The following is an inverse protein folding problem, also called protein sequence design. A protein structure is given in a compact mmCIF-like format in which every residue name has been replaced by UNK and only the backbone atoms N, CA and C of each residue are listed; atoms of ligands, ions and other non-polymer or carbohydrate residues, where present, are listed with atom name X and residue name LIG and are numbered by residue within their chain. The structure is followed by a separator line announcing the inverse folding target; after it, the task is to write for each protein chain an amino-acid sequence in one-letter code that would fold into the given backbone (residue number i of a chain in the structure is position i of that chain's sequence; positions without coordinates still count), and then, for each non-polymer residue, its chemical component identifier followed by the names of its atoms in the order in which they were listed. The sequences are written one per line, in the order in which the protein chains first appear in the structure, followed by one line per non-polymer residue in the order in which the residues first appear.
data_IF_024128351635
#
_entry.id   IF_024128351635
#
_cell.length_a   1.000
_cell.length_b   1.000
_cell.length_c   1.000
_cell.angle_alpha   90.00
_cell.angle_beta   90.00
_cell.angle_gamma   90.00
#
_symmetry.space_group_name_H-M   'P 1'
#
loop_
_entity.id
_entity.type
_entity.pdbx_description
1 polymer ?
#
# COMPACT_ATOMS: atom_id res chain seq x y z
N UNK A 1 -3.33 21.04 23.46
CA UNK A 1 -3.61 21.20 25.04
C UNK A 1 -3.11 21.93 25.61
N UNK A 2 -3.00 22.61 26.03
CA UNK A 2 -2.19 23.46 27.21
C UNK A 2 -1.80 22.60 28.44
N UNK A 3 -1.37 22.48 29.55
CA UNK A 3 -1.36 22.00 31.06
C UNK A 3 -2.60 21.77 31.76
N UNK A 4 -3.62 22.93 31.78
CA UNK A 4 -4.55 22.68 32.17
C UNK A 4 -5.96 22.46 31.32
N UNK A 5 -5.93 21.61 30.23
CA UNK A 5 -6.56 20.95 29.06
C UNK A 5 -6.93 22.05 28.27
N UNK A 6 -6.63 23.33 28.59
CA UNK A 6 -7.82 24.53 27.40
C UNK A 6 -7.12 24.14 26.05
N UNK A 7 -7.96 24.66 25.42
CA UNK A 7 -7.79 24.77 24.16
C UNK A 7 -6.76 26.06 23.68
N UNK A 8 -6.29 25.89 22.92
CA UNK A 8 -5.38 27.20 22.63
C UNK A 8 -5.70 27.36 21.12
N UNK A 9 -6.68 28.56 20.90
CA UNK A 9 -6.59 29.53 20.22
C UNK A 9 -5.84 30.53 19.17
N UNK A 10 -4.66 30.52 19.29
CA UNK A 10 -3.79 31.74 19.24
C UNK A 10 -3.14 31.19 17.84
N UNK A 11 -2.65 29.43 17.82
CA UNK A 11 -2.36 29.26 16.32
C UNK A 11 -3.15 29.61 15.42
N UNK A 12 -4.45 29.27 15.59
CA UNK A 12 -5.34 29.48 14.52
C UNK A 12 -5.65 31.08 14.01
N UNK A 13 -5.88 31.94 15.43
CA UNK A 13 -5.86 33.39 14.76
C UNK A 13 -4.42 33.78 13.93
N UNK A 14 -3.39 33.54 14.52
CA UNK A 14 -1.85 33.37 13.89
C UNK A 14 -2.25 33.52 12.64
N UNK A 15 -2.62 32.01 12.01
CA UNK A 15 -2.49 31.75 10.69
C UNK A 15 -3.66 32.48 9.74
N UNK A 16 -4.95 32.38 10.50
CA UNK A 16 -5.62 33.59 9.80
C UNK A 16 -5.20 34.74 9.58
N UNK A 17 -4.27 35.50 10.83
CA UNK A 17 -3.73 36.85 10.27
C UNK A 17 -2.66 36.97 9.24
N UNK A 18 -1.93 35.90 9.08
CA UNK A 18 -0.73 35.72 7.81
C UNK A 18 -1.73 35.81 6.65
N UNK A 19 -2.69 34.70 6.87
CA UNK A 19 -3.36 34.56 5.14
C UNK A 19 -3.84 35.92 4.81
N UNK A 20 -4.72 36.45 5.65
CA UNK A 20 -5.76 37.71 5.47
C UNK A 20 -4.45 38.60 4.67
N UNK A 21 -3.18 38.93 5.58
CA UNK A 21 -2.14 39.80 5.21
C UNK A 21 -1.65 39.56 3.62
N UNK A 22 -2.51 38.50 3.07
CA UNK A 22 -1.54 37.93 1.35
C UNK A 22 -3.19 38.11 1.09
N UNK A 23 -4.22 39.22 1.29
CA UNK A 23 -5.14 39.36 1.10
C UNK A 23 -6.29 38.24 0.72
N UNK A 24 -6.16 36.55 1.32
CA UNK A 24 -6.87 36.11 0.98
C UNK A 24 -7.64 35.87 2.61
N UNK A 25 -8.93 35.43 2.21
CA UNK A 25 -10.07 35.18 3.74
C UNK A 25 -10.44 34.48 4.03
N UNK A 26 -10.89 33.13 4.90
CA UNK A 26 -10.71 32.06 4.83
C UNK A 26 -12.91 32.27 4.78
N UNK A 27 -13.29 31.25 4.71
CA UNK A 27 -14.41 30.85 4.71
C UNK A 27 -15.12 30.19 5.43
N UNK A 28 -14.25 29.42 5.70
CA UNK A 28 -14.31 28.24 6.65
C UNK A 28 -13.07 28.01 7.42
N UNK A 29 -13.20 27.37 9.13
CA UNK A 29 -11.94 27.03 9.59
C UNK A 29 -12.27 25.31 10.21
N UNK A 30 -11.62 24.85 9.47
CA UNK A 30 -11.56 23.32 9.95
C UNK A 30 -10.34 23.28 11.33
N UNK A 31 -10.78 22.83 12.09
CA UNK A 31 -9.82 22.95 13.35
C UNK A 31 -9.21 21.49 14.12
N UNK A 32 -8.56 21.10 13.97
CA UNK A 32 -8.20 19.62 14.43
C UNK A 32 -7.84 19.66 15.78
N UNK A 33 -8.07 18.86 16.56
CA UNK A 33 -7.76 18.54 17.97
C UNK A 33 -8.08 17.71 18.52
N UNK A 34 -7.39 17.08 19.51
CA UNK A 34 -7.39 16.14 20.30
C UNK A 34 -9.22 15.46 20.69
N UNK A 35 -9.99 16.35 21.23
CA UNK A 35 -11.14 16.35 21.51
C UNK A 35 -12.12 17.69 20.87
N UNK A 36 -13.78 17.62 21.01
CA UNK A 36 -14.91 18.23 19.98
C UNK A 36 -14.08 19.86 20.68
N UNK A 37 -14.35 20.87 19.80
CA UNK A 37 -14.29 22.45 20.51
C UNK A 37 -15.47 22.90 21.43
N UNK A 38 -14.59 23.55 22.00
CA UNK A 38 -16.20 24.17 23.32
C UNK A 38 -16.55 24.54 22.59
N UNK A 39 -17.95 25.35 23.01
CA UNK A 39 -18.89 26.63 22.39
C UNK A 39 -17.95 27.65 22.49
N UNK A 40 -17.12 28.06 23.73
CA UNK A 40 -16.31 28.98 24.09
C UNK A 40 -15.59 29.25 22.94
N UNK A 41 -14.42 28.31 22.66
CA UNK A 41 -13.47 28.15 22.12
C UNK A 41 -13.99 28.23 20.26
N UNK A 42 -14.66 27.63 19.81
CA UNK A 42 -15.36 28.03 18.80
C UNK A 42 -15.95 29.80 18.69
N UNK A 43 -16.22 30.05 19.52
CA UNK A 43 -16.80 31.46 19.09
C UNK A 43 -15.73 32.77 19.46
N UNK A 44 -14.48 32.41 20.40
CA UNK A 44 -13.43 33.23 20.22
C UNK A 44 -12.86 32.92 19.10
N UNK A 45 -12.61 31.53 18.31
CA UNK A 45 -12.24 31.49 16.82
C UNK A 45 -13.07 32.19 16.10
N UNK A 46 -13.70 32.31 16.06
CA UNK A 46 -14.99 32.98 14.66
C UNK A 46 -15.02 34.48 15.22
N UNK A 47 -14.88 35.07 15.97
CA UNK A 47 -14.81 36.54 16.77
C UNK A 47 -13.71 37.42 16.15
N UNK A 48 -12.27 36.06 16.49
CA UNK A 48 -10.79 36.48 15.94
C UNK A 48 -10.65 36.65 14.35
N UNK A 49 -10.64 35.59 13.75
CA UNK A 49 -11.01 34.89 12.23
C UNK A 49 -12.34 35.82 11.35
N UNK A 50 -13.27 36.42 12.29
CA UNK A 50 -14.40 37.22 11.11
C UNK A 50 -14.97 35.97 10.32
N UNK A 51 -15.14 34.96 11.06
CA UNK A 51 -15.82 33.83 10.24
C UNK A 51 -17.11 33.79 11.24
N UNK A 52 -18.70 33.53 10.67
CA UNK A 52 -19.45 32.56 11.49
C UNK A 52 -19.31 31.33 12.53
N UNK A 53 -19.67 31.56 13.58
CA UNK A 53 -19.37 30.63 14.66
C UNK A 53 -19.66 29.14 14.04
N UNK A 54 -20.60 28.86 13.03
CA UNK A 54 -21.24 27.97 12.19
C UNK A 54 -19.75 27.56 11.17
N UNK A 55 -19.39 28.72 11.04
CA UNK A 55 -18.11 28.50 9.95
C UNK A 55 -16.62 27.82 10.68
N UNK A 56 -17.18 27.33 12.28
CA UNK A 56 -15.83 27.12 12.98
C UNK A 56 -15.98 25.42 13.44
N UNK A 57 -15.55 24.74 12.42
CA UNK A 57 -15.60 23.19 12.84
C UNK A 57 -14.65 22.58 13.00
N UNK A 58 -14.65 21.26 14.22
CA UNK A 58 -14.55 20.62 14.79
C UNK A 58 -13.99 19.63 14.14
N UNK A 59 -12.67 18.99 13.96
CA UNK A 59 -12.19 17.44 13.35
C UNK A 59 -11.01 17.05 14.54
N UNK A 60 -11.71 15.87 15.24
CA UNK A 60 -11.59 15.78 16.54
C UNK A 60 -10.84 14.34 16.39
N UNK A 61 -9.84 13.55 17.13
CA UNK A 61 -9.89 12.24 16.99
C UNK A 61 -11.38 11.47 17.23
N UNK A 62 -11.08 10.86 16.25
CA UNK A 62 -12.35 9.57 15.98
C UNK A 62 -11.56 8.88 15.86
N UNK A 63 -12.22 7.28 16.12
CA UNK A 63 -12.17 5.69 16.38
C UNK A 63 -11.48 5.22 14.81
N UNK A 64 -11.78 5.72 13.37
CA UNK A 64 -11.35 5.92 12.57
C UNK A 64 -11.64 6.74 11.39
N UNK A 65 -10.33 7.09 10.37
CA UNK A 65 -10.81 8.57 9.41
C UNK A 65 -11.88 8.78 8.88
N UNK A 66 -12.64 7.65 8.35
CA UNK A 66 -14.13 7.47 7.66
C UNK A 66 -14.87 8.34 8.34
N UNK A 67 -14.51 8.41 9.88
CA UNK A 67 -16.28 9.20 10.52
C UNK A 67 -15.69 10.73 10.01
N UNK A 68 -14.47 11.20 9.84
CA UNK A 68 -14.04 12.21 9.54
C UNK A 68 -15.12 13.16 8.51
N UNK A 69 -15.71 12.73 7.22
CA UNK A 69 -16.65 12.96 6.35
C UNK A 69 -18.05 13.32 7.47
N UNK A 70 -18.51 12.52 7.92
CA UNK A 70 -19.81 12.38 8.26
C UNK A 70 -20.09 13.27 9.74
N UNK A 71 -18.27 13.57 10.19
CA UNK A 71 -18.69 14.68 11.39
C UNK A 71 -18.52 15.88 11.25
N UNK A 72 -18.42 16.03 9.49
CA UNK A 72 -18.00 17.48 9.28
C UNK A 72 -19.44 17.72 8.35
N UNK A 73 -20.32 16.83 7.97
CA UNK A 73 -21.44 16.98 7.58
C UNK A 73 -22.50 17.04 8.54
N UNK A 74 -22.33 16.48 9.61
CA UNK A 74 -23.30 17.01 11.15
C UNK A 74 -22.98 18.23 11.53
N UNK A 75 -21.58 18.87 11.03
CA UNK A 75 -21.40 20.38 11.36
C UNK A 75 -22.33 21.38 10.16
N UNK A 76 -22.99 20.75 9.34
CA UNK A 76 -23.12 21.48 8.50
C UNK A 76 -22.39 22.17 7.51
N UNK A 77 -21.73 21.23 7.01
CA UNK A 77 -20.32 22.02 6.06
C UNK A 77 -20.95 21.87 4.30
N UNK A 78 -21.73 20.99 4.21
CA UNK A 78 -22.65 21.09 2.75
C UNK A 78 -23.63 22.42 2.57
N UNK A 79 -24.46 22.71 3.87
CA UNK A 79 -25.11 23.94 3.64
C UNK A 79 -24.36 25.27 3.87
N UNK A 80 -22.80 25.58 4.67
CA UNK A 80 -22.13 26.54 3.75
C UNK A 80 -21.26 26.56 2.74
N UNK A 81 -21.23 25.47 2.31
CA UNK A 81 -20.83 25.52 0.59
C UNK A 81 -22.01 25.68 -0.19
N UNK A 82 -22.88 25.64 0.07
CA UNK A 82 -24.36 25.68 -0.86
C UNK A 82 -24.23 24.75 -1.91
N UNK A 83 -23.63 23.11 -1.27
CA UNK A 83 -23.97 22.00 -1.77
C UNK A 83 -25.08 21.25 -1.68
N UNK A 84 -25.70 20.92 -2.36
CA UNK A 84 -27.00 20.26 -2.74
C UNK A 84 -26.84 18.52 -1.86
N UNK A 85 -27.85 18.52 -1.05
CA UNK A 85 -27.53 17.23 0.01
C UNK A 85 -28.29 15.71 -0.91
N UNK A 86 -28.33 15.59 -2.50
CA UNK A 86 -29.15 14.84 -2.99
C UNK A 86 -28.33 13.61 -2.92
N UNK A 87 -27.12 13.27 -2.63
CA UNK A 87 -26.09 12.02 -2.13
C UNK A 87 -26.44 11.63 -1.10
N UNK A 88 -27.52 11.43 -0.77
CA UNK A 88 -27.85 10.55 0.70
C UNK A 88 -26.98 9.06 0.45
N UNK A 89 -27.23 8.59 -0.86
CA UNK A 89 -27.37 7.34 -0.81
C UNK A 89 -25.25 6.71 -0.53
N UNK A 90 -24.45 7.21 -1.61
CA UNK A 90 -22.85 7.93 -0.92
C UNK A 90 -22.75 8.04 0.16
N UNK A 91 -23.66 8.94 0.94
CA UNK A 91 -23.34 9.28 2.58
C UNK A 91 -24.17 8.12 3.31
N UNK A 92 -24.83 7.02 3.21
CA UNK A 92 -25.17 6.08 3.77
C UNK A 92 -24.45 5.29 3.51
N UNK A 93 -24.19 4.84 2.40
CA UNK A 93 -22.76 3.61 2.75
C UNK A 93 -21.49 3.93 3.27
N UNK A 94 -20.79 5.44 3.03
CA UNK A 94 -19.98 5.29 3.50
C UNK A 94 -19.88 5.35 5.07
N UNK A 95 -21.63 5.90 6.21
CA UNK A 95 -21.38 5.73 6.71
C UNK A 95 -21.75 4.21 7.38
N UNK A 96 -22.16 3.20 6.97
CA UNK A 96 -22.12 1.75 7.39
C UNK A 96 -20.52 1.68 7.18
N UNK A 97 -19.66 1.77 6.14
CA UNK A 97 -18.02 1.24 5.85
C UNK A 97 -17.28 1.63 7.20
N UNK A 98 -17.61 2.80 7.45
CA UNK A 98 -17.25 3.29 8.74
C UNK A 98 -17.43 3.00 10.06
N UNK A 99 -18.23 2.37 10.49
CA UNK A 99 -19.01 1.68 11.54
C UNK A 99 -18.72 -0.23 11.21
N UNK A 100 -18.92 -0.08 10.27
CA UNK A 100 -18.56 -1.79 10.13
C UNK A 100 -17.04 -2.19 10.32
N UNK A 101 -16.09 -1.16 10.03
CA UNK A 101 -14.88 -0.93 10.58
C UNK A 101 -14.19 -1.05 11.85
N UNK A 102 -15.42 -0.11 13.11
CA UNK A 102 -15.00 -0.12 13.96
C UNK A 102 -15.59 -1.56 15.14
N UNK A 103 -16.39 -2.46 13.75
CA UNK A 103 -17.02 -3.40 14.57
C UNK A 103 -16.34 -5.02 14.28
N UNK A 104 -15.11 -4.78 13.53
CA UNK A 104 -14.17 -5.92 13.06
C UNK A 104 -13.27 -6.33 14.38
N UNK A 105 -13.49 -7.68 14.54
CA UNK A 105 -12.72 -7.94 15.62
C UNK A 105 -12.08 -9.32 15.09
N UNK A 106 -12.76 -10.09 14.54
CA UNK A 106 -11.21 -11.33 13.68
C UNK A 106 -10.22 -10.71 13.24
N UNK A 107 -8.75 -11.19 13.41
CA UNK A 107 -8.19 -10.69 12.98
C UNK A 107 -7.47 -11.25 12.00
N UNK A 108 -6.73 -10.42 11.08
CA UNK A 108 -5.58 -11.52 9.97
C UNK A 108 -4.75 -10.67 10.07
N UNK A 109 -3.47 -11.35 10.16
CA UNK A 109 -2.14 -10.99 10.38
C UNK A 109 -1.67 -11.34 9.06
N UNK A 110 -0.69 -9.76 8.79
CA UNK A 110 0.02 -9.33 7.13
C UNK A 110 1.37 -9.04 7.67
N UNK A 111 2.47 -10.12 7.26
CA UNK A 111 3.75 -9.66 7.46
C UNK A 111 4.26 -8.99 6.95
N UNK A 112 4.34 -7.44 6.98
CA UNK A 112 5.37 -6.61 5.63
C UNK A 112 6.64 -6.95 6.01
N UNK A 113 7.10 -7.48 5.40
CA UNK A 113 8.47 -7.23 4.93
C UNK A 113 9.49 -6.33 3.98
N UNK A 114 9.79 -5.14 5.22
CA UNK A 114 10.44 -3.92 4.42
C UNK A 114 11.54 -3.57 4.92
N UNK A 115 11.28 -2.26 4.51
CA UNK A 115 12.55 -1.19 5.13
C UNK A 115 12.14 -0.03 5.73
N UNK A 116 13.02 0.61 6.79
CA UNK A 116 12.37 1.63 8.16
C UNK A 116 11.18 1.02 8.62
N UNK A 117 10.65 -0.03 8.59
CA UNK A 117 9.49 -0.33 9.71
C UNK A 117 8.88 0.42 10.76
N UNK A 118 10.25 1.31 10.99
CA UNK A 118 9.70 2.08 12.54
C UNK A 118 8.95 3.49 12.27
N UNK A 119 8.96 3.38 10.49
CA UNK A 119 8.30 4.79 9.95
C UNK A 119 7.09 4.12 9.05
N UNK A 120 6.06 4.02 9.40
CA UNK A 120 4.98 3.89 8.85
C UNK A 120 4.45 4.73 7.84
N UNK A 121 4.60 5.94 8.14
CA UNK A 121 4.15 7.03 7.14
C UNK A 121 4.78 6.61 5.65
N UNK A 122 6.06 6.01 5.20
CA UNK A 122 6.74 5.49 4.08
C UNK A 122 5.92 4.66 3.53
N UNK A 123 5.37 3.66 4.03
CA UNK A 123 4.03 2.66 3.93
C UNK A 123 3.10 3.42 3.92
N UNK A 124 2.21 4.55 3.75
CA UNK A 124 0.94 5.01 4.06
C UNK A 124 -0.21 4.40 2.66
N UNK A 125 0.20 4.13 1.43
CA UNK A 125 -0.75 3.90 0.59
C UNK A 125 -0.43 2.18 0.82
N UNK A 126 -0.29 1.59 0.84
CA UNK A 126 0.36 0.31 1.20
C UNK A 126 -0.56 -0.42 2.10
N UNK A 127 -0.66 0.25 3.30
CA UNK A 127 -1.44 0.29 4.62
C UNK A 127 -2.68 0.70 4.55
N UNK A 128 -3.40 1.72 3.88
CA UNK A 128 -4.30 1.91 3.59
C UNK A 128 -4.74 0.72 2.66
N UNK A 129 -4.26 0.62 1.30
CA UNK A 129 -4.69 -0.38 0.59
C UNK A 129 -4.65 -2.25 1.63
N UNK A 130 -4.37 -2.25 2.35
CA UNK A 130 -4.57 -3.38 3.00
C UNK A 130 -5.45 -3.06 4.16
N UNK A 131 -6.06 -2.30 4.41
CA UNK A 131 -6.97 -1.59 5.16
C UNK A 131 -8.18 -1.86 4.22
N UNK A 132 -8.28 -1.19 3.23
CA UNK A 132 -9.75 -1.50 2.20
C UNK A 132 -9.72 -2.91 2.08
N UNK A 133 -8.13 -3.64 1.85
CA UNK A 133 -8.67 -4.94 1.52
C UNK A 133 -9.76 -5.80 2.58
N UNK A 134 -8.79 -5.85 3.96
CA UNK A 134 -9.33 -6.64 5.19
C UNK A 134 -10.75 -6.01 5.46
N UNK A 135 -11.17 -4.57 5.17
CA UNK A 135 -12.73 -4.29 5.44
C UNK A 135 -13.40 -4.89 4.03
N UNK A 136 -12.95 -5.41 3.22
CA UNK A 136 -13.81 -5.85 2.27
C UNK A 136 -13.75 -7.60 2.44
N UNK A 137 -13.14 -8.37 3.41
CA UNK A 137 -13.42 -9.77 3.49
C UNK A 137 -13.44 -9.74 5.31
N UNK A 138 -13.84 -8.43 5.87
CA UNK A 138 -14.35 -8.46 7.19
C UNK A 138 -13.87 -9.31 8.33
N UNK A 139 -12.23 -8.51 8.16
CA UNK A 139 -10.87 -9.03 9.01
C UNK A 139 -10.75 -7.41 9.70
N UNK A 140 -10.06 -7.08 10.97
CA UNK A 140 -9.15 -6.97 11.59
C UNK A 140 -8.26 -6.79 11.07
N UNK A 141 -7.72 -5.90 10.44
CA UNK A 141 -6.12 -5.81 9.91
C UNK A 141 -4.71 -5.85 11.37
N UNK A 142 -4.14 -6.55 11.46
CA UNK A 142 -2.87 -6.68 11.81
C UNK A 142 -1.59 -6.39 11.10
N UNK A 143 -0.56 -5.56 11.05
CA UNK A 143 0.72 -5.49 10.75
C UNK A 143 1.33 -5.72 10.78
N UNK A 144 2.25 -7.33 11.29
CA UNK A 144 3.22 -7.46 11.50
C UNK A 144 4.64 -6.59 11.15
N UNK A 145 5.32 -5.86 11.49
CA UNK A 145 6.33 -5.59 10.53
C UNK A 145 7.81 -6.02 11.02
N UNK A 146 8.12 -6.68 9.99
CA UNK A 146 9.71 -6.83 9.88
C UNK A 146 10.61 -6.27 8.74
N UNK A 147 11.70 -5.79 9.66
CA UNK A 147 12.69 -5.39 9.03
C UNK A 147 13.79 -6.83 8.44
N UNK A 148 13.63 -6.15 6.91
CA UNK A 148 14.07 -7.20 6.28
C UNK A 148 15.33 -7.74 6.51
N UNK A 149 16.33 -7.10 7.09
CA UNK A 149 17.55 -7.35 7.53
C UNK A 149 17.65 -8.74 8.53
N UNK A 150 16.89 -8.61 9.38
CA UNK A 150 16.34 -9.27 10.23
C UNK A 150 16.30 -10.85 9.83
N UNK A 151 16.11 -10.89 8.62
CA UNK A 151 15.62 -12.43 7.89
C UNK A 151 16.88 -13.23 7.20
N UNK A 152 18.13 -12.13 7.01
CA UNK A 152 18.68 -12.74 6.74
C UNK A 152 19.73 -13.41 6.92
N UNK A 153 20.69 -14.05 6.99
CA UNK A 153 21.01 -15.63 7.51
C UNK A 153 22.34 -15.18 8.44
N UNK A 154 23.17 -13.95 7.98
CA UNK A 154 24.13 -13.65 8.69
C UNK A 154 23.55 -12.60 9.61
N UNK A 155 22.53 -11.84 9.54
CA UNK A 155 22.17 -11.28 10.86
C UNK A 155 22.59 -11.78 12.03
N UNK A 156 23.53 -10.44 12.69
CA UNK A 156 24.55 -10.97 13.77
C UNK A 156 23.97 -11.09 15.27
N UNK A 157 22.21 -10.06 15.26
CA UNK A 157 21.36 -9.98 16.35
C UNK A 157 20.79 -11.22 16.26
N UNK A 158 20.87 -12.39 16.94
CA UNK A 158 20.03 -13.69 16.98
C UNK A 158 18.65 -13.41 17.94
N UNK A 159 18.53 -12.02 18.61
CA UNK A 159 16.75 -12.17 19.33
C UNK A 159 16.20 -11.41 18.13
N UNK A 160 16.78 -10.32 17.79
CA UNK A 160 16.17 -9.71 16.15
C UNK A 160 15.84 -10.50 15.54
N UNK A 161 16.32 -11.40 14.82
CA UNK A 161 16.57 -13.14 13.85
C UNK A 161 15.38 -13.13 14.51
N UNK A 162 15.58 -14.28 15.44
CA UNK A 162 14.36 -14.94 16.47
C UNK A 162 13.24 -14.71 16.01
N UNK A 163 12.85 -12.81 16.29
CA UNK A 163 11.58 -12.26 16.82
C UNK A 163 10.95 -12.15 15.11
N UNK A 164 11.90 -11.63 13.99
CA UNK A 164 11.51 -11.33 12.80
C UNK A 164 10.94 -13.16 12.17
N UNK A 165 11.60 -14.05 12.26
CA UNK A 165 11.36 -15.02 11.50
C UNK A 165 9.96 -15.69 12.46
N UNK A 166 9.67 -15.74 13.74
CA UNK A 166 8.36 -16.01 14.98
C UNK A 166 7.21 -15.16 13.52
N UNK A 167 7.53 -13.72 14.23
CA UNK A 167 6.27 -12.77 12.99
C UNK A 167 6.11 -13.19 12.05
N UNK A 168 7.00 -13.54 11.10
CA UNK A 168 6.60 -14.12 10.03
C UNK A 168 6.09 -15.49 9.66
N UNK A 169 6.64 -16.55 10.40
CA UNK A 169 5.85 -17.66 10.62
C UNK A 169 4.42 -17.90 11.30
N UNK A 170 3.93 -16.79 12.19
CA UNK A 170 3.11 -16.71 12.86
C UNK A 170 1.77 -15.88 11.62
N UNK A 171 2.35 -15.17 10.69
CA UNK A 171 1.75 -14.69 9.81
C UNK A 171 0.69 -15.06 8.99
N UNK A 172 -0.53 -14.49 8.46
CA UNK A 172 -1.55 -15.42 7.91
C UNK A 172 -1.35 -15.23 6.08
N UNK A 173 -0.37 -14.23 6.03
CA UNK A 173 -0.30 -13.52 4.59
C UNK A 173 1.34 -12.86 4.78
N UNK A 174 2.18 -13.04 3.44
CA UNK A 174 3.25 -12.08 3.43
C UNK A 174 3.07 -11.15 2.38
N UNK A 175 3.74 -9.83 2.37
CA UNK A 175 3.49 -8.53 1.80
C UNK A 175 5.25 -8.39 1.59
N UNK A 176 5.85 -8.01 0.67
CA UNK A 176 6.68 -7.56 0.63
C UNK A 176 6.76 -6.56 -0.86
N UNK A 177 6.86 -4.87 -0.17
CA UNK A 177 6.46 -3.81 -0.88
C UNK A 177 7.57 -3.34 -1.91
N UNK A 178 7.37 -2.74 -3.13
CA UNK A 178 8.32 -2.09 -3.48
C UNK A 178 9.10 -1.06 -2.73
N UNK A 179 10.45 -0.77 -2.92
CA UNK A 179 11.71 -0.05 -2.62
C UNK A 179 12.88 -0.20 -3.36
N UNK A 180 13.78 0.60 -3.23
CA UNK A 180 15.63 1.04 -4.02
C UNK A 180 16.60 0.59 -2.81
N UNK A 181 17.67 -0.10 -3.16
CA UNK A 181 18.67 -0.47 -3.14
C UNK A 181 19.03 -1.50 -2.77
N UNK A 182 20.30 -2.16 -2.00
CA UNK A 182 20.55 -3.41 -1.66
C UNK A 182 20.59 -3.95 -0.24
N UNK A 183 20.05 -2.73 0.57
CA UNK A 183 19.56 -3.52 2.39
C UNK A 183 18.61 -4.11 2.14
N UNK A 184 18.78 -5.35 3.05
CA UNK A 184 17.18 -5.96 3.67
C UNK A 184 16.93 -6.92 1.95
N UNK A 185 17.46 -7.42 1.04
CA UNK A 185 17.28 -7.85 -0.51
C UNK A 185 16.98 -9.18 -0.33
N UNK A 186 17.95 -9.84 0.59
CA UNK A 186 18.45 -11.31 1.32
C UNK A 186 17.37 -11.75 1.99
N UNK A 187 16.96 -10.90 2.99
CA UNK A 187 15.89 -10.79 3.88
C UNK A 187 14.53 -11.05 3.16
N UNK A 188 14.54 -9.99 2.21
CA UNK A 188 12.96 -10.48 1.37
C UNK A 188 12.90 -11.81 0.23
N UNK A 189 14.46 -12.04 0.16
CA UNK A 189 13.96 -13.49 -0.85
C UNK A 189 13.54 -14.27 0.24
N UNK A 190 14.38 -14.29 1.13
CA UNK A 190 14.29 -15.66 2.54
C UNK A 190 12.69 -15.37 2.58
N UNK A 191 12.28 -14.45 2.63
CA UNK A 191 10.29 -14.37 3.01
C UNK A 191 9.61 -14.59 1.83
N UNK A 192 10.13 -14.58 0.98
CA UNK A 192 9.49 -14.78 -0.61
C UNK A 192 9.66 -17.00 -0.53
N UNK A 193 11.07 -17.01 -0.48
CA UNK A 193 11.27 -18.49 -0.35
C UNK A 193 10.39 -19.30 0.74
N UNK A 194 10.12 -18.41 2.00
CA UNK A 194 9.37 -19.07 2.85
C UNK A 194 8.04 -19.57 2.88
N UNK A 195 7.40 -17.87 2.05
CA UNK A 195 5.62 -18.32 1.48
C UNK A 195 5.75 -18.97 0.45
N UNK A 196 6.65 -19.45 -0.68
CA UNK A 196 6.23 -20.33 -1.53
C UNK A 196 6.20 -21.53 -0.98
N UNK A 197 7.09 -21.88 -0.21
CA UNK A 197 7.32 -23.48 0.18
C UNK A 197 6.47 -23.93 1.80
N UNK A 198 5.77 -22.88 2.25
CA UNK A 198 5.10 -23.41 2.98
C UNK A 198 3.63 -22.80 3.17
N UNK A 199 3.14 -22.65 1.55
CA UNK A 199 2.24 -21.70 0.94
C UNK A 199 1.21 -20.95 1.98
N UNK A 200 2.26 -20.04 2.30
CA UNK A 200 1.66 -19.17 2.27
C UNK A 200 1.52 -17.69 2.02
N UNK A 201 0.04 -17.14 1.57
CA UNK A 201 -0.51 -16.07 0.79
C UNK A 201 0.91 -15.28 0.59
N UNK A 202 1.55 -14.54 -0.21
CA UNK A 202 2.16 -13.86 -0.95
C UNK A 202 1.64 -12.88 -1.92
N UNK A 203 2.15 -11.92 -1.57
CA UNK A 203 1.74 -10.51 -2.60
C UNK A 203 3.32 -9.11 -2.54
N UNK A 204 3.78 -9.98 -3.83
CA UNK A 204 5.43 -9.15 -4.09
C UNK A 204 4.56 -7.99 -5.04
N UNK A 205 5.29 -6.39 -4.47
CA UNK A 205 5.05 -5.37 -5.16
C UNK A 205 6.56 -4.44 -5.52
N UNK A 206 6.48 -4.36 -7.20
CA UNK A 206 7.72 -4.02 -7.67
C UNK A 206 8.81 -4.68 -7.50
N UNK A 207 10.13 -4.13 -6.33
CA UNK A 207 10.85 -5.09 -5.48
C UNK A 207 10.39 -6.32 -5.21
N UNK A 208 9.20 -6.71 -4.81
CA UNK A 208 8.65 -7.89 -4.33
C UNK A 208 8.55 -8.87 -5.58
N UNK A 209 8.44 -8.23 -6.41
CA UNK A 209 8.19 -9.33 -7.59
C UNK A 209 9.44 -9.32 -7.63
N UNK A 210 10.44 -8.85 -8.22
CA UNK A 210 11.54 -8.80 -8.59
C UNK A 210 12.72 -9.79 -7.97
N UNK A 211 12.38 -9.72 -6.05
CA UNK A 211 12.81 -10.51 -5.29
C UNK A 211 12.67 -11.82 -5.35
N UNK A 212 11.31 -12.05 -5.50
CA UNK A 212 10.65 -13.82 -5.74
C UNK A 212 10.77 -14.06 -6.82
N UNK A 213 11.41 -13.54 -8.14
CA UNK A 213 11.50 -13.74 -9.21
C UNK A 213 13.02 -14.61 -9.19
N UNK A 214 13.77 -13.83 -8.14
CA UNK A 214 15.17 -13.85 -7.86
C UNK A 214 15.29 -15.39 -7.12
N UNK A 215 14.07 -15.10 -5.85
CA UNK A 215 14.41 -16.89 -5.53
C UNK A 215 13.95 -18.04 -5.85
N UNK A 216 13.07 -17.75 -7.53
CA UNK A 216 12.33 -19.09 -8.03
C UNK A 216 13.60 -19.41 -8.65
N UNK A 217 14.52 -17.91 -9.59
CA UNK A 217 15.74 -18.87 -9.80
C UNK A 217 16.64 -19.45 -9.33
N UNK A 218 16.67 -19.05 -8.17
CA UNK A 218 17.53 -19.93 -7.11
C UNK A 218 17.48 -21.23 -6.74
N UNK A 219 16.37 -21.31 -6.03
CA UNK A 219 15.75 -22.67 -5.27
C UNK A 219 14.95 -23.26 -6.45
N UNK A 220 14.20 -22.67 -6.62
CA UNK A 220 13.70 -23.77 -8.48
C UNK A 220 14.30 -23.76 -9.62
N UNK A 221 14.51 -23.33 -10.19
CA UNK A 221 16.21 -23.48 -11.68
C UNK A 221 17.14 -23.53 -11.07
N UNK A 222 17.66 -24.20 -9.95
CA UNK A 222 18.82 -23.99 -9.23
C UNK A 222 20.40 -22.88 -10.44
N UNK A 223 20.28 -21.73 -10.62
CA UNK A 223 20.63 -20.87 -10.64
C UNK A 223 21.07 -20.33 -10.21
N UNK A 224 22.46 -20.64 -9.61
CA UNK A 224 23.58 -20.40 -8.31
C UNK A 224 23.88 -18.98 -8.38
N UNK A 225 23.43 -18.04 -7.82
CA UNK A 225 24.19 -16.80 -7.86
C UNK A 225 23.56 -15.90 -8.67
N UNK A 226 22.17 -16.49 -8.46
CA UNK A 226 20.71 -15.29 -9.70
C UNK A 226 20.55 -14.22 -8.86
N UNK A 227 20.87 -13.37 -9.56
CA UNK A 227 20.64 -11.45 -8.59
C UNK A 227 20.18 -10.77 -9.85
N UNK A 228 19.66 -9.42 -9.35
CA UNK A 228 19.60 -8.43 -9.70
C UNK A 228 20.73 -7.70 -10.22
N UNK A 229 20.79 -7.12 -11.44
CA UNK A 229 22.10 -6.40 -11.75
C UNK A 229 21.82 -4.68 -11.48
N UNK A 230 21.15 -4.85 -10.61
CA UNK A 230 20.47 -3.13 -9.64
C UNK A 230 21.65 -3.75 -8.32
N UNK A 231 21.71 -4.96 -8.13
CA UNK A 231 22.63 -5.19 -6.59
C UNK A 231 23.77 -5.79 -6.67
N UNK A 232 24.11 -6.39 -7.89
CA UNK A 232 25.28 -6.85 -8.11
C UNK A 232 25.18 -7.21 -10.16
N UNK A 233 26.12 -6.66 -10.59
CA UNK A 233 26.49 -6.29 -11.84
C UNK A 233 27.70 -7.07 -12.58
N UNK A 234 27.64 -7.93 -11.65
CA UNK A 234 28.55 -9.16 -12.05
C UNK A 234 27.96 -10.55 -11.86
N UNK A 235 26.68 -10.10 -11.38
CA UNK A 235 25.91 -11.89 -11.17
C UNK A 235 26.03 -12.80 -11.79
N UNK A 236 26.55 -14.16 -11.99
CA UNK A 236 26.49 -15.25 -12.09
C UNK A 236 25.35 -15.14 -13.66
N UNK A 237 23.96 -15.24 -12.79
CA UNK A 237 22.69 -14.81 -13.69
C UNK A 237 22.17 -13.76 -13.60
N UNK A 238 21.89 -12.69 -14.49
CA UNK A 238 21.13 -11.85 -14.15
C UNK A 238 19.89 -12.08 -14.23
N UNK A 239 18.78 -12.49 -13.23
CA UNK A 239 17.40 -12.57 -12.67
C UNK A 239 16.49 -11.69 -13.44
N UNK A 240 17.04 -10.59 -12.67
CA UNK A 240 16.49 -8.99 -13.05
C UNK A 240 17.62 -8.04 -14.09
N UNK A 241 17.29 -7.43 -14.81
CA UNK A 241 17.97 -6.71 -15.43
C UNK A 241 17.67 -5.24 -15.60
N UNK A 242 18.75 -4.23 -15.63
CA UNK A 242 17.71 -2.94 -16.75
C UNK A 242 17.22 -2.85 -17.58
N UNK A 243 16.61 -1.83 -18.08
CA UNK A 243 15.67 -1.70 -19.18
C UNK A 243 16.69 -1.49 -20.69
N UNK A 244 16.64 -1.89 -21.45
CA UNK A 244 17.79 -1.57 -22.71
C UNK A 244 17.04 -0.04 -23.36
N UNK A 245 16.13 0.36 -23.16
CA UNK A 245 15.84 1.43 -23.66
C UNK A 245 16.38 2.62 -22.29
N UNK A 246 16.68 2.61 -21.64
CA UNK A 246 17.03 3.90 -20.72
C UNK A 246 18.40 3.52 -20.31
N UNK A 247 19.08 4.87 -20.56
CA UNK A 247 20.22 5.27 -20.67
C UNK A 247 21.35 5.61 -19.02
N UNK A 248 21.57 4.32 -18.35
CA UNK A 248 22.66 4.26 -17.52
C UNK A 248 23.28 5.49 -16.55
N UNK A 249 23.75 6.47 -17.79
CA UNK A 249 24.33 7.77 -17.60
C UNK A 249 23.53 9.00 -17.69
N UNK A 250 22.78 8.40 -17.96
CA UNK A 250 21.47 10.22 -17.65
C UNK A 250 19.94 9.68 -17.12
N UNK A 251 20.45 9.38 -15.52
CA UNK A 251 19.46 8.83 -14.84
C UNK A 251 18.00 9.99 -14.54
N UNK A 252 17.81 10.88 -15.34
CA UNK A 252 16.70 11.73 -15.30
C UNK A 252 15.78 11.53 -16.58
N UNK A 253 14.64 11.25 -15.89
CA UNK A 253 13.65 10.69 -16.73
C UNK A 253 13.49 9.31 -17.27
N UNK A 254 14.19 8.36 -16.97
CA UNK A 254 14.41 7.40 -17.20
C UNK A 254 14.06 6.25 -16.67
N UNK A 255 13.08 6.30 -15.86
CA UNK A 255 12.36 5.16 -15.07
C UNK A 255 10.82 4.90 -16.08
N UNK A 256 10.60 3.88 -16.02
CA UNK A 256 9.20 3.54 -16.77
C UNK A 256 8.30 4.20 -15.64
N UNK A 257 7.13 5.28 -16.15
CA UNK A 257 6.54 5.79 -15.01
C UNK A 257 5.60 6.13 -15.81
N UNK A 258 4.16 6.21 -14.64
CA UNK A 258 2.57 6.48 -14.99
C UNK A 258 1.91 5.43 -15.07
N UNK A 259 0.65 6.04 -15.42
CA UNK A 259 -0.13 4.71 -15.54
C UNK A 259 0.56 3.93 -16.97
N UNK A 260 0.55 2.84 -17.45
CA UNK A 260 0.74 2.21 -17.92
C UNK A 260 0.00 0.47 -18.22
N UNK A 261 -1.01 -0.18 -19.46
CA UNK A 261 -1.73 -1.22 -19.83
C UNK A 261 -0.76 -1.79 -19.91
N UNK A 262 -1.42 -3.55 -18.78
CA UNK A 262 -0.90 -4.66 -18.56
C UNK A 262 -1.94 -5.29 -19.58
N UNK A 263 -1.32 -6.24 -20.21
CA UNK A 263 -2.73 -7.29 -21.03
C UNK A 263 -2.20 -8.39 -20.42
N UNK A 264 -3.31 -9.23 -20.12
CA UNK A 264 -3.63 -10.69 -20.43
C UNK A 264 -2.93 -11.55 -20.88
N UNK A 265 -2.32 -12.82 -20.33
CA UNK A 265 -2.00 -13.39 -21.29
C UNK A 265 -2.43 -14.52 -21.47
N UNK A 266 -3.06 -14.73 -20.35
CA UNK A 266 -3.78 -15.96 -19.84
C UNK A 266 -5.35 -15.91 -19.78
N UNK A 267 -6.35 -16.78 -20.04
CA UNK A 267 -8.17 -16.23 -19.68
C UNK A 267 -8.42 -16.36 -18.11
N UNK A 268 -7.87 -17.45 -18.19
CA UNK A 268 -7.81 -17.98 -15.89
C UNK A 268 -6.75 -17.76 -15.46
N UNK A 269 -7.02 -16.83 -14.67
CA UNK A 269 -5.79 -16.73 -13.00
C UNK A 269 -6.58 -16.19 -12.04
N UNK A 270 -6.31 -16.24 -11.21
CA UNK A 270 -6.72 -15.69 -9.66
C UNK A 270 -6.63 -14.38 -9.70
N UNK A 271 -5.32 -13.75 -10.17
CA UNK A 271 -5.35 -12.22 -10.64
C UNK A 271 -6.45 -11.84 -11.20
N UNK A 272 -6.69 -12.03 -12.17
CA UNK A 272 -7.17 -11.61 -13.57
C UNK A 272 -8.48 -11.88 -12.85
N UNK A 273 -9.23 -13.11 -12.34
CA UNK A 273 -10.79 -13.05 -11.81
C UNK A 273 -11.08 -11.69 -10.87
N UNK A 274 -9.91 -11.39 -9.72
CA UNK A 274 -9.75 -10.28 -8.93
C UNK A 274 -10.33 -8.87 -9.55
N UNK A 275 -9.36 -8.57 -10.79
CA UNK A 275 -9.91 -7.24 -11.68
C UNK A 275 -11.30 -7.45 -12.51
N UNK A 276 -11.43 -8.46 -12.30
CA UNK A 276 -12.80 -8.98 -13.22
C UNK A 276 -12.68 -8.90 -15.15
N UNK A 277 -13.40 -8.59 -15.71
CA UNK A 277 -13.71 -8.31 -17.37
C UNK A 277 -13.13 -7.44 -17.85
N UNK A 278 -12.35 -7.32 -18.76
CA UNK A 278 -11.49 -7.09 -19.78
C UNK A 278 -10.59 -7.63 -20.11
N UNK A 279 -9.59 -6.73 -21.42
CA UNK A 279 -8.24 -7.47 -22.10
C UNK A 279 -7.15 -6.93 -20.94
N UNK A 280 -7.22 -5.86 -20.89
CA UNK A 280 -5.85 -5.22 -20.06
C UNK A 280 -6.56 -4.44 -18.78
N UNK A 281 -5.21 -4.29 -18.09
CA UNK A 281 -5.46 -3.32 -17.14
C UNK A 281 -4.54 -2.36 -16.96
N UNK A 282 -5.00 -1.02 -16.95
CA UNK A 282 -4.48 0.24 -15.93
C UNK A 282 -3.56 0.45 -14.42
N UNK A 283 -2.08 0.20 -15.06
CA UNK A 283 -1.77 0.76 -13.26
C UNK A 283 -0.31 1.76 -13.31
N UNK A 284 -0.06 1.89 -12.19
CA UNK A 284 1.00 3.27 -12.04
C UNK A 284 2.07 2.22 -11.40
N UNK A 285 3.46 2.61 -12.74
CA UNK A 285 5.01 2.03 -12.40
C UNK A 285 5.49 3.08 -12.20
N UNK A 286 6.90 2.75 -11.66
CA UNK A 286 7.60 3.34 -10.89
C UNK A 286 9.41 2.78 -10.91
N UNK A 287 9.69 2.35 -11.89
CA UNK A 287 11.01 0.83 -12.10
C UNK A 287 11.93 1.36 -12.86
N UNK A 288 12.92 0.96 -13.05
CA UNK A 288 14.18 0.67 -13.88
C UNK A 288 14.44 -0.70 -14.49
N UNK A 289 14.40 -1.42 -13.46
CA UNK A 289 14.73 -2.95 -13.55
C UNK A 289 13.42 -4.03 -13.93
N UNK A 290 13.70 -4.90 -14.89
CA UNK A 290 12.76 -5.62 -15.20
C UNK A 290 13.49 -7.41 -14.94
N UNK A 291 12.28 -8.41 -15.16
CA UNK A 291 12.55 -9.65 -14.94
C UNK A 291 13.21 -9.69 -16.65
N UNK A 292 14.22 -10.64 -16.61
CA UNK A 292 15.10 -10.96 -17.51
C UNK A 292 14.42 -11.41 -18.39
N UNK A 293 13.93 -11.57 -19.83
CA UNK A 293 13.55 -11.93 -20.66
C UNK A 293 13.99 -13.36 -21.28
N UNK A 294 15.40 -13.82 -21.12
CA UNK A 294 15.77 -14.67 -21.71
C UNK A 294 15.41 -16.23 -20.75
N UNK A 295 14.89 -15.51 -19.30
CA UNK A 295 14.71 -17.18 -18.47
C UNK A 295 13.12 -16.91 -18.50
N UNK A 296 12.50 -16.42 -19.14
CA UNK A 296 11.03 -15.74 -19.12
C UNK A 296 10.70 -17.69 -18.92
N UNK A 297 10.96 -18.19 -20.31
CA UNK A 297 10.23 -19.65 -20.79
C UNK A 297 10.98 -20.77 -20.01
N UNK A 298 11.97 -21.10 -19.22
CA UNK A 298 12.71 -21.48 -18.55
C UNK A 298 11.89 -21.37 -16.71
N UNK A 299 11.37 -19.76 -16.55
CA UNK A 299 10.61 -19.96 -15.25
C UNK A 299 8.81 -20.18 -15.27
N UNK A 300 8.58 -20.26 -16.65
CA UNK A 300 7.02 -20.03 -16.78
C UNK A 300 7.10 -22.23 -16.57
N UNK A 301 7.84 -22.88 -17.36
CA UNK A 301 7.93 -24.64 -17.80
C UNK A 301 8.09 -24.61 -16.10
N UNK A 302 8.65 -24.00 -15.03
CA UNK A 302 8.73 -24.83 -13.72
C UNK A 302 7.36 -24.33 -12.50
N UNK A 303 6.05 -23.35 -13.56
CA UNK A 303 5.34 -22.87 -12.59
C UNK A 303 4.93 -21.87 -12.42
N UNK A 304 5.60 -20.92 -12.88
CA UNK A 304 5.79 -19.30 -12.23
C UNK A 304 5.46 -18.59 -13.63
N UNK A 305 4.14 -18.56 -13.91
CA UNK A 305 3.70 -17.91 -15.11
C UNK A 305 3.44 -16.39 -14.77
N UNK A 306 3.87 -15.42 -16.50
CA UNK A 306 3.42 -14.44 -16.29
C UNK A 306 2.36 -14.13 -16.98
N UNK A 307 1.51 -13.74 -16.25
CA UNK A 307 -0.37 -13.87 -16.81
C UNK A 307 -0.48 -12.22 -17.10
N UNK A 308 0.36 -11.59 -16.67
CA UNK A 308 0.43 -10.12 -17.03
C UNK A 308 1.71 -9.60 -17.89
N UNK A 309 1.30 -8.91 -19.01
CA UNK A 309 2.69 -8.61 -19.64
C UNK A 309 2.10 -7.08 -21.04
N UNK A 310 2.85 -6.27 -20.73
CA UNK A 310 3.03 -4.72 -21.34
C UNK A 310 3.13 -5.19 -22.99
N UNK A 311 2.49 -3.88 -23.33
CA UNK A 311 1.59 -3.86 -25.07
C UNK A 311 2.52 -4.25 -25.65
N UNK A 312 4.31 -4.54 -25.64
CA UNK A 312 4.76 -5.27 -26.67
C UNK A 312 4.98 -6.46 -26.52
N UNK A 313 4.43 -7.16 -25.23
CA UNK A 313 4.69 -9.14 -24.61
C UNK A 313 5.69 -9.38 -24.28
N UNK A 314 6.95 -8.28 -24.24
CA UNK A 314 8.28 -8.93 -23.42
C UNK A 314 8.55 -8.01 -21.93
N UNK A 315 7.52 -7.67 -21.75
CA UNK A 315 7.66 -7.19 -20.40
C UNK A 315 7.00 -8.08 -19.34
N UNK A 316 7.58 -8.55 -18.19
CA UNK A 316 6.74 -9.53 -17.06
C UNK A 316 6.39 -8.34 -15.89
N UNK A 317 4.83 -8.20 -16.37
CA UNK A 317 4.01 -7.09 -15.18
C UNK A 317 3.47 -8.03 -14.36
N UNK A 318 2.88 -9.27 -14.40
CA UNK A 318 2.36 -9.61 -13.20
C UNK A 318 2.75 -11.30 -13.33
N UNK A 319 2.80 -11.95 -12.35
CA UNK A 319 3.33 -13.48 -12.55
C UNK A 319 2.24 -14.15 -11.04
N UNK A 320 2.01 -15.67 -11.44
CA UNK A 320 1.10 -15.91 -10.12
C UNK A 320 1.60 -17.36 -10.41
N UNK A 321 2.02 -18.42 -9.63
CA UNK A 321 2.50 -19.38 -9.27
C UNK A 321 1.72 -20.13 -9.18
N UNK A 322 1.36 -21.66 -10.02
CA UNK A 322 0.50 -22.49 -9.87
C UNK A 322 0.24 -23.27 -8.68
N UNK A 323 -0.57 -24.06 -8.39
CA UNK A 323 -0.94 -24.57 -7.13
C UNK A 323 -0.68 -24.10 -6.03
N UNK A 324 -0.41 -22.65 -5.91
CA UNK A 324 -0.39 -22.09 -4.78
C UNK A 324 -1.42 -21.15 -4.81
N UNK A 325 -1.91 -21.01 -2.94
CA UNK A 325 -3.21 -19.86 -2.61
C UNK A 325 -3.32 -19.43 -3.28
N UNK A 326 -2.05 -18.46 -3.00
CA UNK A 326 -1.66 -17.02 -3.34
C UNK A 326 -0.61 -16.59 -3.98
N UNK A 327 0.21 -16.30 -4.42
CA UNK A 327 1.75 -16.50 -4.64
C UNK A 327 2.21 -15.27 -5.94
N UNK A 328 1.72 -14.26 -5.56
CA UNK A 328 1.30 -12.78 -6.99
C UNK A 328 2.76 -12.32 -6.75
N UNK A 329 2.99 -11.71 -7.78
CA UNK A 329 3.83 -10.13 -8.17
C UNK A 329 3.65 -9.49 -9.06
N UNK A 330 3.33 -8.30 -9.05
CA UNK A 330 3.13 -7.20 -9.66
C UNK A 330 4.02 -5.81 -9.83
N UNK A 331 4.92 -6.19 -10.93
CA UNK A 331 5.68 -4.73 -11.16
C UNK A 331 5.29 -3.39 -11.10
N UNK A 332 4.14 -3.43 -10.91
CA UNK A 332 3.74 -2.06 -10.76
C UNK A 332 2.84 -1.79 -9.75
N UNK A 333 2.59 -0.78 -9.13
CA UNK A 333 2.28 -0.14 -7.78
C UNK A 333 0.76 0.26 -7.43
N UNK A 334 -0.13 -1.20 -7.39
CA UNK A 334 -1.62 -1.45 -7.21
C UNK A 334 -2.15 -0.60 -6.11
N UNK A 335 -1.38 -0.31 -4.91
CA UNK A 335 -1.83 0.26 -3.85
C UNK A 335 -2.30 2.30 -3.83
N UNK A 336 -1.68 2.83 -5.51
CA UNK A 336 -2.28 3.80 -5.60
C UNK A 336 -3.62 3.80 -6.14
N UNK A 337 -4.40 2.63 -6.77
CA UNK A 337 -5.71 2.96 -7.23
C UNK A 337 -6.92 1.96 -5.87
N UNK A 338 -6.52 1.56 -4.99
CA UNK A 338 -7.37 1.06 -4.20
C UNK A 338 -7.91 2.29 -3.01
N UNK A 339 -9.11 2.20 -3.25
CA UNK A 339 -10.26 3.18 -2.39
C UNK A 339 -11.03 2.19 -1.50
N UNK A 340 -11.50 3.55 -0.13
CA UNK A 340 -12.38 2.51 0.43
C UNK A 340 -13.66 1.95 -0.50
N UNK A 341 -14.11 0.49 -0.31
CA UNK A 341 -15.03 0.24 -0.77
C UNK A 341 -14.99 -0.63 -2.40
N UNK A 342 -13.48 -0.75 -2.53
CA UNK A 342 -12.99 -0.80 -3.63
C UNK A 342 -11.38 -1.17 -3.62
N UNK A 343 -10.87 -2.18 -3.11
CA UNK A 343 -9.84 -2.37 -2.48
C UNK A 343 -9.32 -2.85 -4.05
N UNK A 344 -7.55 -2.56 -3.64
CA UNK A 344 -7.21 -2.94 -5.14
C UNK A 344 -6.75 -4.23 -5.23
N UNK A 345 -7.06 -4.77 -6.40
CA UNK A 345 -7.55 -6.58 -6.53
C UNK A 345 -6.11 -7.51 -5.86
N UNK A 346 -4.75 -6.54 -6.16
CA UNK A 346 -3.78 -7.64 -5.44
C UNK A 346 -3.75 -7.73 -3.98
N UNK A 347 -3.98 -6.36 -3.50
CA UNK A 347 -4.32 -6.53 -2.00
C UNK A 347 -5.69 -7.48 -1.89
N UNK A 348 -6.75 -6.92 -2.36
CA UNK A 348 -7.80 -8.12 -2.56
C UNK A 348 -7.40 -9.93 -2.05
N UNK A 349 -6.64 -10.08 -3.24
CA UNK A 349 -6.56 -11.61 -3.12
C UNK A 349 -5.50 -12.12 -2.44
N UNK A 350 -4.52 -11.36 -1.83
CA UNK A 350 -4.19 -11.44 -0.68
C UNK A 350 -4.45 -11.84 0.98
N UNK A 351 -5.69 -11.00 1.06
CA UNK A 351 -6.54 -10.83 1.97
C UNK A 351 -7.68 -11.75 2.09
N UNK A 352 -8.23 -12.31 1.21
CA UNK A 352 -9.07 -13.47 0.45
C UNK A 352 -8.61 -14.39 0.75
N UNK A 353 -7.20 -15.13 0.49
CA UNK A 353 -6.07 -16.00 0.49
C UNK A 353 -5.75 -16.73 1.74
N UNK A 354 -5.65 -15.30 2.97
CA UNK A 354 -5.09 -15.22 4.02
C UNK A 354 -6.36 -15.57 4.88
N UNK A 355 -7.09 -15.32 4.41
CA UNK A 355 -8.35 -15.68 5.54
C UNK A 355 -9.18 -17.30 4.70
N UNK A 356 -8.73 -17.74 3.76
CA UNK A 356 -9.52 -18.88 3.54
C UNK A 356 -10.93 -18.49 2.43
N UNK A 357 -10.59 -17.86 2.18
CA UNK A 357 -11.95 -17.20 1.27
C UNK A 357 -11.81 -16.72 -0.63
N UNK A 358 -10.41 -17.76 -0.59
CA UNK A 358 -10.15 -17.43 -2.40
C UNK A 358 -10.81 -18.65 -2.95
#
# INVERSE_FOLDING_TARGET
MGPVGEQKTKPTQHTVKELRGLGITPDILVCRSTSPLSIETREKLAAFCHVSPQAVMSTHDVPNIYHVPLMLQEQGLCEILGVDHRTTDLLNDWKKMAHHLDTLTEAVHIAMVGKYTDLSDAYLSVIKSLQHAAMAVDRKLVIDWIEASHLESDWSNEAEKTTAWDSLKNADGVLVPGGFGDRGVEGKIAAAHYARTTQTPYLGICLGLQVATIEFCRNVLNLEGANSTEFDENAPTAAVVFMPEISKTHLGGTMRLGTRPTLWQVDECKIRTLYGEGEAVDERHRHRYEVNPDLIERIEAEGLVFVGKDETGQRCEIFELTGHPYYVGVQYHPEFKSRPGRPSPPFLGLLKASTGQM
#
